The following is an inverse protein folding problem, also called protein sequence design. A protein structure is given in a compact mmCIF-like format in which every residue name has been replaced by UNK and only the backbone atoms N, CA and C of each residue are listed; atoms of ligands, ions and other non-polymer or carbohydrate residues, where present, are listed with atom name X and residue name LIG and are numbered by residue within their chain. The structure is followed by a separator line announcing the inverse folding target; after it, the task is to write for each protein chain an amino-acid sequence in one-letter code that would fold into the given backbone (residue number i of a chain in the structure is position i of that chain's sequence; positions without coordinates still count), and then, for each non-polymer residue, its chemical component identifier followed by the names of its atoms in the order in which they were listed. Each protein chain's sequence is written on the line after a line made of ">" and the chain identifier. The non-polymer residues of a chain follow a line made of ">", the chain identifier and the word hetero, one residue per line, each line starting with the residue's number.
data_IF_104727936797
#
_entry.id   IF_104727936797
#
_cell.length_a   1.000
_cell.length_b   1.000
_cell.length_c   1.000
_cell.angle_alpha   90.00
_cell.angle_beta   90.00
_cell.angle_gamma   90.00
#
_symmetry.space_group_name_H-M   'P 1'
#
loop_
_entity.id
_entity.type
_entity.pdbx_description
1 polymer ?
#
# COMPACT_ATOMS: atom_id res chain seq x y z
N UNK A 1 -47.19 -27.02 -53.48
CA UNK A 1 -48.66 -27.01 -53.02
C UNK A 1 -49.01 -27.25 -51.92
N UNK A 2 -49.70 -26.14 -50.87
CA UNK A 2 -50.71 -25.87 -50.64
C UNK A 2 -51.20 -27.12 -49.25
N UNK A 3 -51.60 -26.25 -48.22
CA UNK A 3 -51.46 -25.78 -47.31
C UNK A 3 -52.55 -26.76 -46.59
N UNK A 4 -52.50 -26.11 -45.12
CA UNK A 4 -54.18 -26.83 -44.06
C UNK A 4 -54.24 -28.10 -43.94
N UNK A 5 -54.49 -28.42 -42.68
CA UNK A 5 -55.82 -27.64 -41.59
C UNK A 5 -55.15 -27.44 -40.21
N UNK A 6 -55.56 -26.52 -39.75
CA UNK A 6 -55.65 -25.97 -38.47
C UNK A 6 -56.24 -26.97 -37.40
N UNK A 7 -56.48 -26.31 -35.76
CA UNK A 7 -57.30 -26.48 -34.82
C UNK A 7 -57.82 -27.65 -34.05
N UNK A 8 -57.79 -27.73 -32.40
CA UNK A 8 -58.61 -27.41 -31.70
C UNK A 8 -58.99 -28.39 -31.04
N UNK A 9 -59.06 -28.62 -29.39
CA UNK A 9 -59.37 -27.77 -28.84
C UNK A 9 -59.68 -28.67 -27.44
N UNK A 10 -58.77 -28.01 -26.58
CA UNK A 10 -58.87 -27.65 -25.02
C UNK A 10 -60.25 -29.33 -24.32
N UNK A 11 -59.77 -29.74 -23.02
CA UNK A 11 -59.84 -29.75 -21.80
C UNK A 11 -59.60 -30.93 -20.76
N UNK A 12 -59.62 -30.49 -19.24
CA UNK A 12 -59.15 -31.27 -18.08
C UNK A 12 -57.78 -31.26 -18.22
N UNK A 13 -57.00 -30.69 -17.42
CA UNK A 13 -57.20 -30.26 -15.96
C UNK A 13 -57.05 -31.47 -15.07
N UNK A 14 -55.50 -31.09 -14.69
CA UNK A 14 -55.61 -32.17 -13.01
C UNK A 14 -54.35 -31.53 -12.52
N UNK A 15 -54.48 -30.66 -11.27
CA UNK A 15 -53.49 -29.89 -10.50
C UNK A 15 -52.09 -30.78 -9.98
N UNK A 16 -51.00 -30.81 -10.38
CA UNK A 16 -50.11 -31.32 -9.73
C UNK A 16 -49.50 -30.09 -9.14
N UNK A 17 -49.76 -29.59 -7.94
CA UNK A 17 -48.40 -28.99 -6.77
C UNK A 17 -47.62 -29.77 -6.31
N UNK A 18 -46.49 -29.32 -5.96
CA UNK A 18 -45.40 -30.04 -5.22
C UNK A 18 -44.38 -30.75 -6.27
N UNK A 19 -43.00 -30.24 -5.74
CA UNK A 19 -41.88 -29.54 -4.65
C UNK A 19 -40.96 -28.90 -5.43
N UNK A 20 -41.23 -27.10 -4.89
CA UNK A 20 -39.87 -26.81 -5.11
C UNK A 20 -39.10 -27.44 -4.56
N UNK A 21 -37.70 -27.67 -4.51
CA UNK A 21 -35.92 -27.91 -4.04
C UNK A 21 -36.11 -27.70 -2.98
N UNK A 22 -36.19 -28.02 -2.21
CA UNK A 22 -35.95 -27.54 -0.69
C UNK A 22 -34.75 -26.52 -0.55
N UNK A 23 -34.41 -24.85 0.32
CA UNK A 23 -33.42 -24.37 0.38
C UNK A 23 -32.38 -25.03 1.01
N UNK A 24 -31.20 -25.14 0.26
CA UNK A 24 -30.00 -25.49 1.22
C UNK A 24 -30.35 -24.81 2.09
N UNK A 25 -29.97 -25.37 3.16
CA UNK A 25 -29.82 -24.35 5.18
C UNK A 25 -28.30 -24.02 5.39
N UNK A 26 -27.78 -22.99 5.03
CA UNK A 26 -26.85 -22.85 4.96
C UNK A 26 -26.40 -22.95 6.99
N UNK A 27 -25.31 -23.46 7.35
CA UNK A 27 -24.87 -23.48 8.43
C UNK A 27 -25.66 -22.21 8.90
N UNK A 28 -26.15 -21.52 9.67
CA UNK A 28 -26.17 -20.34 10.75
C UNK A 28 -25.02 -20.15 11.80
N UNK A 29 -23.67 -19.25 10.81
CA UNK A 29 -22.68 -19.30 11.96
C UNK A 29 -23.19 -18.03 12.59
N UNK A 30 -23.50 -18.67 14.22
CA UNK A 30 -23.85 -17.88 15.55
C UNK A 30 -23.13 -16.57 14.99
N UNK A 31 -23.83 -15.33 15.57
CA UNK A 31 -23.27 -13.98 15.81
C UNK A 31 -22.14 -14.05 16.27
N UNK A 32 -21.01 -14.17 16.27
CA UNK A 32 -20.19 -14.13 17.21
C UNK A 32 -20.46 -12.86 17.97
N UNK A 33 -20.99 -12.64 19.75
CA UNK A 33 -20.67 -11.70 20.14
C UNK A 33 -19.72 -10.86 20.17
N UNK A 34 -19.18 -10.08 19.28
CA UNK A 34 -18.41 -9.06 19.71
C UNK A 34 -18.03 -8.10 20.94
N UNK A 35 -18.74 -8.53 22.02
CA UNK A 35 -19.09 -7.82 23.33
C UNK A 35 -17.84 -8.52 23.96
N UNK A 36 -16.60 -8.25 24.10
CA UNK A 36 -15.36 -8.37 24.78
C UNK A 36 -14.06 -8.18 24.60
N UNK A 37 -13.98 -7.00 23.65
CA UNK A 37 -13.04 -6.11 23.31
C UNK A 37 -13.67 -5.04 23.67
N UNK A 38 -13.13 -4.55 25.00
CA UNK A 38 -13.16 -3.00 25.72
C UNK A 38 -11.65 -2.83 24.91
N UNK A 39 -11.69 -1.59 23.92
CA UNK A 39 -10.88 -0.86 23.58
C UNK A 39 -10.14 -0.63 24.51
N UNK A 40 -8.43 -1.11 25.02
CA UNK A 40 -7.42 -0.71 25.63
C UNK A 40 -7.39 0.51 25.05
N UNK A 41 -8.09 1.51 25.54
CA UNK A 41 -7.72 2.79 25.52
C UNK A 41 -6.22 2.76 26.67
N UNK A 42 -5.05 3.22 25.66
CA UNK A 42 -3.94 3.19 25.96
C UNK A 42 -4.12 4.99 26.47
N UNK A 43 -4.52 5.62 27.74
CA UNK A 43 -4.79 6.83 28.16
C UNK A 43 -3.06 7.19 27.98
N UNK A 44 -2.77 8.43 27.33
CA UNK A 44 -1.34 9.08 27.11
C UNK A 44 -1.37 9.96 28.47
N UNK A 45 -0.66 9.74 29.15
CA UNK A 45 -0.60 9.58 30.84
C UNK A 45 0.79 8.96 31.46
N UNK A 46 1.56 8.26 30.61
CA UNK A 46 2.51 7.64 31.40
C UNK A 46 4.27 7.98 30.76
N UNK A 47 4.42 9.18 30.46
CA UNK A 47 5.85 9.59 29.78
C UNK A 47 6.12 10.70 30.85
N UNK A 48 6.07 10.73 31.93
CA UNK A 48 6.32 11.79 32.92
C UNK A 48 7.17 11.04 33.91
N UNK A 49 8.39 10.46 33.95
CA UNK A 49 9.92 10.65 34.96
C UNK A 49 10.41 9.33 34.19
N UNK A 50 11.72 10.38 34.16
CA UNK A 50 12.69 8.99 34.27
C UNK A 50 14.22 9.82 34.50
N UNK A 51 14.63 10.25 35.54
CA UNK A 51 16.20 10.77 35.82
C UNK A 51 16.40 12.16 35.72
N UNK A 52 16.79 12.70 36.64
CA UNK A 52 17.71 13.75 37.15
C UNK A 52 19.15 13.16 35.73
N UNK A 53 19.31 13.63 35.05
CA UNK A 53 20.65 13.33 34.87
C UNK A 53 21.36 14.58 34.45
N UNK A 54 22.58 15.17 34.85
CA UNK A 54 23.35 16.26 34.78
C UNK A 54 23.03 16.99 33.12
N UNK A 55 23.21 18.25 33.59
CA UNK A 55 22.85 19.48 32.81
C UNK A 55 24.62 19.54 31.76
N UNK A 56 24.40 18.68 30.42
CA UNK A 56 25.14 19.37 29.24
C UNK A 56 23.93 19.42 28.26
N UNK A 57 24.87 20.44 27.58
CA UNK A 57 23.84 21.15 26.46
C UNK A 57 23.40 20.44 25.29
N UNK A 58 21.75 19.63 25.62
CA UNK A 58 21.52 19.52 24.33
C UNK A 58 20.97 20.47 23.43
N UNK A 59 21.09 20.19 21.93
CA UNK A 59 20.76 20.82 20.54
C UNK A 59 19.48 19.81 20.58
N UNK A 60 18.46 20.52 20.38
CA UNK A 60 17.36 20.16 20.42
C UNK A 60 16.89 18.96 19.11
N UNK A 61 16.65 17.54 19.28
CA UNK A 61 17.08 16.98 18.26
C UNK A 61 15.86 17.55 16.52
N UNK A 62 16.75 17.64 15.84
CA UNK A 62 15.91 18.46 14.53
C UNK A 62 14.82 17.43 14.53
N UNK A 63 13.84 18.11 13.79
CA UNK A 63 12.56 17.15 13.64
C UNK A 63 12.82 16.44 12.51
N UNK A 64 11.90 15.14 12.41
CA UNK A 64 12.43 14.11 11.53
C UNK A 64 12.02 14.85 9.90
N UNK A 65 12.92 14.69 9.32
CA UNK A 65 13.38 16.06 7.97
C UNK A 65 12.86 14.72 6.46
N UNK A 66 12.37 14.68 5.80
CA UNK A 66 12.95 14.34 4.15
C UNK A 66 14.20 14.89 3.72
N UNK A 67 15.38 13.88 3.71
CA UNK A 67 17.12 14.56 2.78
C UNK A 67 16.91 14.03 1.64
N UNK A 68 17.42 15.03 0.70
CA UNK A 68 17.55 15.45 -0.41
C UNK A 68 19.00 14.89 -0.74
N UNK A 69 19.44 14.46 -1.48
CA UNK A 69 20.63 14.13 -1.95
C UNK A 69 20.68 14.07 -3.20
N UNK A 70 20.63 15.80 -3.63
CA UNK A 70 20.15 15.81 -5.38
C UNK A 70 21.54 15.41 -6.34
N UNK A 71 22.65 15.57 -5.30
CA UNK A 71 23.99 15.15 -6.38
C UNK A 71 23.67 13.52 -6.53
N UNK A 72 23.38 12.58 -5.94
CA UNK A 72 23.00 11.31 -5.83
C UNK A 72 21.92 10.82 -6.38
N UNK A 73 21.42 11.73 -6.65
CA UNK A 73 19.62 11.42 -7.37
C UNK A 73 18.66 10.39 -6.11
N UNK A 74 18.57 11.03 -4.82
CA UNK A 74 18.47 10.12 -4.14
C UNK A 74 17.67 11.13 -2.60
N UNK A 75 16.13 10.29 -2.09
CA UNK A 75 15.59 10.54 -1.08
C UNK A 75 15.73 10.07 0.17
N UNK A 76 15.31 10.46 0.89
CA UNK A 76 15.63 9.53 2.47
C UNK A 76 14.17 9.94 3.09
N UNK A 77 14.08 8.75 3.66
CA UNK A 77 12.62 9.27 4.45
C UNK A 77 12.57 8.65 5.87
N UNK A 78 12.67 9.49 6.61
CA UNK A 78 12.37 8.92 8.18
C UNK A 78 11.19 7.78 8.21
N UNK A 79 11.44 6.55 8.55
CA UNK A 79 9.84 5.30 8.74
C UNK A 79 10.19 5.10 9.75
N UNK A 80 9.27 4.10 10.58
CA UNK A 80 8.86 3.08 11.33
C UNK A 80 8.60 1.88 10.81
N UNK A 81 8.79 0.70 10.84
CA UNK A 81 7.91 -0.17 10.75
C UNK A 81 6.58 -0.67 11.35
N UNK A 82 6.06 -1.15 10.66
CA UNK A 82 4.71 -1.77 11.55
C UNK A 82 4.71 -2.97 12.14
N UNK A 83 3.81 -2.93 12.86
CA UNK A 83 3.56 -4.72 13.48
C UNK A 83 2.10 -5.20 12.86
N UNK A 84 2.06 -5.18 11.47
CA UNK A 84 0.83 -5.27 10.79
C UNK A 84 0.68 -6.52 10.76
N UNK A 85 -0.47 -7.30 11.03
CA UNK A 85 -0.39 -8.82 10.89
C UNK A 85 -1.85 -9.24 10.11
N UNK A 86 -1.42 -9.39 8.58
CA UNK A 86 -2.31 -9.27 7.74
C UNK A 86 -1.84 -8.66 6.44
N UNK A 87 -3.26 -9.30 5.51
CA UNK A 87 -2.78 -8.50 4.08
C UNK A 87 -2.56 -7.17 4.07
N UNK A 88 -1.41 -6.85 3.66
CA UNK A 88 -0.73 -5.28 3.56
C UNK A 88 -1.66 -5.24 2.01
N UNK A 89 -1.54 -3.52 1.82
CA UNK A 89 -1.94 -2.48 0.51
C UNK A 89 -0.77 -1.92 0.21
N UNK A 90 -0.16 -1.40 1.16
CA UNK A 90 0.83 -0.40 1.31
C UNK A 90 1.84 -1.13 1.89
N UNK A 91 3.25 -0.43 0.96
CA UNK A 91 4.50 -0.25 1.77
C UNK A 91 4.87 0.93 2.40
N UNK A 92 4.68 2.27 2.09
CA UNK A 92 4.45 3.08 2.81
C UNK A 92 3.11 4.10 3.18
N UNK A 93 3.42 4.54 4.41
CA UNK A 93 1.84 5.00 4.30
C UNK A 93 2.42 6.40 5.56
N UNK A 94 1.42 7.52 5.53
CA UNK A 94 1.96 8.92 6.43
C UNK A 94 1.42 8.35 8.02
N UNK A 95 1.99 8.77 8.64
CA UNK A 95 1.58 8.93 10.35
C UNK A 95 0.05 9.10 10.73
N UNK A 96 -0.32 7.69 11.08
CA UNK A 96 -2.01 8.07 11.96
C UNK A 96 -2.99 7.56 10.48
N UNK A 97 -2.25 7.33 9.32
CA UNK A 97 -3.39 6.83 8.38
C UNK A 97 -2.76 5.41 8.28
N UNK A 98 -4.38 4.64 8.04
CA UNK A 98 -3.71 3.27 7.57
C UNK A 98 -2.84 2.46 8.25
N UNK A 99 -2.34 2.48 9.79
CA UNK A 99 -0.92 1.51 9.96
C UNK A 99 -1.45 0.01 10.08
N UNK A 100 -2.31 -0.20 9.82
CA UNK A 100 -2.99 -1.70 10.32
C UNK A 100 -2.79 -2.51 8.67
N UNK A 101 -2.49 -1.71 7.60
CA UNK A 101 -2.28 -2.57 5.91
C UNK A 101 -1.08 -2.09 5.57
N UNK A 102 -0.21 -1.15 6.23
CA UNK A 102 1.00 -0.85 5.50
C UNK A 102 2.08 -1.17 6.17
N UNK A 103 3.56 -1.67 5.92
CA UNK A 103 4.34 -2.34 6.20
C UNK A 103 4.97 -1.26 6.66
N UNK A 104 5.46 0.22 6.44
CA UNK A 104 6.20 1.39 6.93
C UNK A 104 5.01 2.36 6.93
N UNK A 105 5.71 3.04 8.22
CA UNK A 105 5.02 4.26 8.59
C UNK A 105 6.04 6.01 7.93
N UNK A 106 5.58 6.93 7.96
CA UNK A 106 6.77 8.21 7.91
C UNK A 106 5.67 8.99 8.60
N UNK A 107 6.30 10.24 9.81
CA UNK A 107 6.20 11.01 10.02
C UNK A 107 6.11 12.20 9.46
N UNK A 108 6.69 12.16 7.68
CA UNK A 108 6.77 13.19 7.00
C UNK A 108 5.59 12.87 5.95
N UNK A 109 4.92 14.19 5.61
CA UNK A 109 3.63 14.53 4.99
C UNK A 109 3.87 13.97 3.12
N UNK A 110 2.65 13.56 2.32
CA UNK A 110 2.79 13.32 0.92
C UNK A 110 3.25 14.40 0.19
N UNK A 111 3.27 15.95 0.47
CA UNK A 111 3.27 17.26 -0.25
C UNK A 111 5.27 17.51 -0.24
N UNK A 112 5.40 17.09 1.73
CA UNK A 112 7.10 17.02 1.88
C UNK A 112 7.70 15.84 0.55
N UNK A 113 7.28 14.67 0.81
CA UNK A 113 7.97 13.42 0.36
C UNK A 113 7.53 14.03 -1.06
N UNK A 114 6.73 14.28 -2.32
CA UNK A 114 6.42 14.60 -3.58
C UNK A 114 7.44 15.78 -3.75
N UNK A 115 7.95 16.81 -3.05
CA UNK A 115 8.50 18.20 -2.90
C UNK A 115 9.75 17.88 -2.98
N UNK A 116 10.13 16.81 -2.27
CA UNK A 116 11.68 16.13 -1.65
C UNK A 116 11.84 15.44 -3.19
N UNK A 117 10.86 14.41 -3.95
CA UNK A 117 11.41 13.94 -5.30
C UNK A 117 11.56 14.50 -6.32
N UNK A 118 11.01 15.95 -6.06
CA UNK A 118 11.23 16.56 -7.73
C UNK A 118 12.71 17.57 -6.90
N UNK A 119 12.67 18.00 -6.02
CA UNK A 119 14.09 18.47 -5.72
C UNK A 119 14.91 17.67 -6.21
N UNK A 120 14.96 16.26 -5.87
CA UNK A 120 15.91 15.39 -6.47
C UNK A 120 15.81 15.25 -7.68
N UNK A 121 14.87 15.92 -8.59
CA UNK A 121 14.79 15.66 -10.14
C UNK A 121 14.11 14.38 -10.73
N UNK A 122 13.06 13.97 -9.95
CA UNK A 122 12.02 12.89 -10.31
C UNK A 122 11.39 13.76 -11.10
N UNK A 123 10.84 13.03 -12.50
CA UNK A 123 9.42 13.59 -13.02
C UNK A 123 8.01 12.43 -12.35
N UNK A 124 7.44 13.44 -12.43
CA UNK A 124 6.11 12.41 -12.09
C UNK A 124 5.64 11.99 -13.65
N UNK A 125 4.87 10.74 -13.70
CA UNK A 125 4.52 10.35 -14.84
C UNK A 125 3.17 9.95 -14.55
N UNK A 126 2.10 9.18 -15.03
CA UNK A 126 0.66 9.08 -15.48
C UNK A 126 0.41 7.37 -14.12
N UNK A 127 -0.58 8.44 -13.44
CA UNK A 127 -1.22 7.17 -12.70
C UNK A 127 -1.88 6.36 -13.55
N UNK A 128 -2.07 5.09 -12.46
CA UNK A 128 -2.86 3.64 -13.18
C UNK A 128 -4.50 4.35 -13.49
N UNK A 129 -4.62 4.23 -15.04
CA UNK A 129 -6.27 4.01 -14.78
C UNK A 129 -7.30 2.92 -14.35
N UNK A 130 -8.08 2.97 -13.60
CA UNK A 130 -9.00 2.06 -12.94
C UNK A 130 -9.35 0.89 -13.97
N UNK A 131 -9.94 -0.17 -13.56
CA UNK A 131 -10.23 -1.34 -14.46
C UNK A 131 -11.66 -1.38 -14.36
N UNK A 132 -12.31 -0.70 -15.61
CA UNK A 132 -13.27 -0.80 -15.96
C UNK A 132 -13.63 0.40 -17.33
N UNK A 133 -12.08 0.47 -18.06
CA UNK A 133 -12.23 1.55 -19.12
C UNK A 133 -11.39 0.72 -19.95
N UNK A 134 -12.00 0.23 -21.52
CA UNK A 134 -11.83 -1.01 -22.22
C UNK A 134 -9.63 -0.77 -22.38
N UNK A 135 -8.93 -0.19 -21.47
CA UNK A 135 -7.73 -0.07 -21.71
C UNK A 135 -7.34 0.53 -20.22
N UNK A 136 -7.10 -0.48 -19.16
CA UNK A 136 -6.82 -0.24 -17.93
C UNK A 136 -5.13 0.19 -18.44
N UNK A 137 -4.25 1.06 -18.34
CA UNK A 137 -3.45 1.30 -18.94
C UNK A 137 -2.36 1.04 -16.93
N UNK A 138 -1.12 0.52 -17.47
CA UNK A 138 -0.12 0.65 -15.94
C UNK A 138 0.45 1.92 -15.66
N UNK A 139 0.40 2.06 -14.48
CA UNK A 139 1.47 3.07 -14.37
C UNK A 139 2.54 3.72 -14.99
N UNK A 140 2.99 4.70 -15.50
CA UNK A 140 4.41 5.10 -16.23
C UNK A 140 5.10 6.46 -15.29
N UNK A 141 5.83 6.22 -15.37
CA UNK A 141 7.02 7.35 -15.03
C UNK A 141 8.42 7.34 -14.56
N UNK A 142 8.79 7.93 -13.90
CA UNK A 142 10.58 7.90 -13.33
C UNK A 142 10.31 6.43 -12.69
N UNK A 143 11.21 5.47 -13.12
CA UNK A 143 11.16 4.28 -12.82
C UNK A 143 12.35 4.67 -11.07
N UNK A 144 11.84 3.89 -10.28
CA UNK A 144 12.24 4.02 -8.92
C UNK A 144 13.17 2.62 -8.15
N UNK A 145 13.84 2.89 -7.13
CA UNK A 145 14.40 1.72 -6.62
C UNK A 145 13.86 2.61 -5.43
N UNK A 146 13.41 1.39 -4.44
CA UNK A 146 13.55 1.50 -2.85
C UNK A 146 14.25 0.60 -2.01
N UNK A 147 14.61 1.28 -0.90
CA UNK A 147 15.50 0.69 0.01
C UNK A 147 15.83 1.02 1.07
N UNK A 148 14.84 0.21 2.07
CA UNK A 148 15.43 0.21 3.66
C UNK A 148 16.65 0.10 4.18
N UNK A 149 17.22 1.24 4.79
CA UNK A 149 18.56 1.24 5.04
C UNK A 149 17.66 1.27 6.77
N UNK A 150 18.23 -0.10 7.07
CA UNK A 150 18.27 -0.12 8.31
C UNK A 150 19.65 0.31 9.49
N UNK A 151 19.50 1.21 10.67
CA UNK A 151 20.85 1.08 11.31
C UNK A 151 20.58 0.72 13.14
N UNK A 152 21.06 -0.44 13.13
CA UNK A 152 21.33 -1.26 14.29
C UNK A 152 22.05 -0.28 15.31
N UNK A 153 21.89 0.33 16.20
CA UNK A 153 23.04 0.56 17.70
C UNK A 153 24.10 -0.30 17.49
N UNK A 154 25.75 1.04 17.09
CA UNK A 154 26.87 0.46 16.66
C UNK A 154 26.83 -0.18 15.42
N UNK A 155 26.06 -0.49 14.69
CA UNK A 155 26.44 -1.35 13.60
C UNK A 155 26.52 -1.01 12.20
N UNK A 156 26.78 -1.57 10.84
CA UNK A 156 26.98 -0.91 9.46
C UNK A 156 25.58 -1.05 9.08
N UNK A 157 25.20 -0.27 8.29
CA UNK A 157 24.26 -0.26 7.62
C UNK A 157 23.61 -1.55 6.48
N UNK A 158 22.41 -1.75 6.83
CA UNK A 158 21.87 -2.70 6.49
C UNK A 158 21.16 -2.10 5.20
N UNK A 159 21.00 -2.90 4.34
CA UNK A 159 20.19 -2.13 2.98
C UNK A 159 19.09 -3.49 2.53
N UNK A 160 17.95 -3.35 2.70
CA UNK A 160 16.87 -4.24 2.16
C UNK A 160 16.43 -3.68 1.24
N UNK A 161 16.13 -4.06 -0.05
CA UNK A 161 15.11 -3.89 -0.83
C UNK A 161 13.69 -3.98 -0.27
N UNK A 162 12.74 -3.22 -1.31
CA UNK A 162 11.32 -3.46 -0.45
C UNK A 162 10.51 -4.46 -1.40
N UNK A 163 10.73 -4.86 -2.32
CA UNK A 163 10.52 -6.10 -2.39
C UNK A 163 10.62 -7.27 -1.74
N UNK A 164 11.76 -7.03 -1.05
CA UNK A 164 11.87 -8.01 0.30
C UNK A 164 11.19 -8.30 1.53
N UNK A 165 10.36 -6.55 1.68
CA UNK A 165 9.55 -6.12 2.72
C UNK A 165 8.04 -6.63 2.53
N UNK A 166 7.67 -7.22 1.39
CA UNK A 166 6.70 -7.33 0.53
C UNK A 166 6.46 -9.17 0.38
N UNK A 167 5.62 -10.27 0.87
CA UNK A 167 5.37 -11.78 0.48
C UNK A 167 4.07 -11.89 -0.55
N UNK A 168 4.30 -12.53 -1.35
CA UNK A 168 3.03 -12.40 -2.17
C UNK A 168 1.95 -13.69 -1.19
N UNK A 169 0.78 -13.52 -1.07
CA UNK A 169 -0.34 -14.23 -0.51
C UNK A 169 -0.42 -15.63 -0.76
N UNK A 170 -0.37 -15.93 -1.97
CA UNK A 170 -0.06 -17.28 -2.74
C UNK A 170 0.76 -18.29 -1.65
N UNK A 171 2.41 -17.84 -1.82
CA UNK A 171 2.87 -18.87 -1.61
C UNK A 171 4.39 -18.05 -0.48
N UNK A 172 4.03 -17.16 0.15
CA UNK A 172 4.70 -16.87 0.97
C UNK A 172 6.09 -16.07 0.47
N UNK A 173 6.28 -15.99 -1.13
CA UNK A 173 7.37 -15.83 -1.93
C UNK A 173 7.59 -14.05 -1.75
N UNK A 174 8.94 -13.32 -1.41
CA UNK A 174 9.28 -12.67 -1.48
C UNK A 174 8.51 -11.80 -2.91
N UNK A 175 8.05 -10.85 -3.12
CA UNK A 175 7.43 -9.46 -4.22
C UNK A 175 8.65 -9.63 -5.47
N UNK A 176 8.52 -10.47 -6.38
CA UNK A 176 9.27 -10.40 -7.29
C UNK A 176 9.92 -8.59 -7.85
N UNK A 177 11.37 -8.81 -8.32
CA UNK A 177 11.80 -7.30 -8.34
C UNK A 177 10.88 -6.96 -9.58
N UNK A 178 9.57 -6.39 -9.30
CA UNK A 178 9.41 -5.23 -10.32
C UNK A 178 9.56 -4.29 -10.12
N UNK A 179 9.24 -3.29 -10.65
CA UNK A 179 9.34 -1.97 -10.47
C UNK A 179 8.74 -0.22 -9.97
N UNK A 180 9.40 -0.04 -9.15
CA UNK A 180 8.70 1.07 -8.27
C UNK A 180 8.37 2.28 -9.44
N UNK A 181 7.48 2.89 -9.44
CA UNK A 181 6.94 3.82 -10.83
C UNK A 181 6.66 4.98 -9.87
N UNK A 182 7.54 6.50 -10.08
CA UNK A 182 6.56 7.27 -9.65
C UNK A 182 5.80 8.28 -10.20
N UNK A 183 4.62 8.30 -10.02
CA UNK A 183 3.56 8.42 -10.95
C UNK A 183 3.51 10.76 -10.18
N UNK A 184 4.03 11.26 -9.49
CA UNK A 184 3.54 12.58 -8.69
C UNK A 184 2.46 12.75 -7.63
N UNK A 185 2.20 13.29 -6.76
CA UNK A 185 1.07 13.64 -6.47
C UNK A 185 -0.30 13.96 -6.89
N UNK A 186 -1.89 13.76 -6.57
CA UNK A 186 -2.61 13.95 -7.09
C UNK A 186 -3.46 15.14 -6.63
N UNK A 187 -3.67 16.85 -7.23
CA UNK A 187 -4.48 17.17 -6.48
C UNK A 187 -6.32 17.43 -6.66
N UNK A 188 -6.97 17.58 -5.71
CA UNK A 188 -8.62 17.48 -5.93
C UNK A 188 -8.53 19.10 -5.87
N UNK A 189 -9.58 19.64 -6.59
CA UNK A 189 -10.30 21.25 -5.81
C UNK A 189 -9.88 22.19 -7.30
N UNK A 190 -10.09 23.32 -7.05
CA UNK A 190 -9.77 24.49 -7.90
C UNK A 190 -8.14 25.45 -7.18
N UNK A 191 -7.28 25.93 -7.96
CA UNK A 191 -6.15 26.48 -7.62
C UNK A 191 -6.18 26.73 -5.94
N UNK A 192 -7.12 27.35 -5.77
CA UNK A 192 -7.24 28.12 -4.37
C UNK A 192 -7.35 27.15 -3.26
N UNK A 193 -8.21 26.03 -3.71
CA UNK A 193 -8.22 25.23 -2.25
C UNK A 193 -8.13 23.37 -2.61
N UNK A 194 -7.08 23.48 -3.54
CA UNK A 194 -6.40 22.12 -4.14
C UNK A 194 -6.08 21.45 -2.92
N UNK A 195 -6.45 20.63 -2.90
CA UNK A 195 -5.99 18.93 -1.86
C UNK A 195 -5.37 17.72 -2.29
N UNK A 196 -3.65 17.51 -1.80
CA UNK A 196 -3.55 16.25 -2.37
C UNK A 196 -4.21 15.33 -1.50
N UNK A 197 -5.01 14.51 -2.88
CA UNK A 197 -5.44 13.36 -2.86
C UNK A 197 -4.73 12.39 -1.74
N UNK A 198 -3.18 12.56 -1.64
CA UNK A 198 -2.48 11.80 -0.67
C UNK A 198 -2.60 12.22 0.70
N UNK A 199 -2.83 13.39 0.85
CA UNK A 199 -3.07 13.58 2.26
C UNK A 199 -4.37 12.89 2.56
N UNK A 200 -5.29 12.78 2.24
CA UNK A 200 -6.20 12.44 2.46
C UNK A 200 -6.29 11.17 2.74
N UNK A 201 -5.72 10.13 1.65
CA UNK A 201 -5.35 8.80 2.13
C UNK A 201 -4.33 8.62 2.83
N UNK A 202 -3.49 9.14 2.85
CA UNK A 202 -2.01 8.49 3.47
C UNK A 202 -1.65 7.65 2.80
N UNK A 203 -1.53 7.44 1.55
CA UNK A 203 -0.66 6.42 1.00
C UNK A 203 -0.09 6.79 0.13
N UNK A 204 1.42 6.52 0.39
CA UNK A 204 2.14 6.95 -0.37
C UNK A 204 3.07 5.78 -1.65
N UNK A 205 2.96 4.60 -0.85
CA UNK A 205 3.70 3.77 -2.00
C UNK A 205 3.08 2.58 -1.71
N UNK A 206 2.38 2.05 -2.98
CA UNK A 206 1.83 0.88 -3.16
C UNK A 206 1.51 -0.30 -3.93
N UNK A 207 0.70 -1.46 -3.51
CA UNK A 207 0.72 -2.36 -4.63
C UNK A 207 -0.58 -2.44 -5.39
N UNK A 208 -1.59 -1.87 -4.53
CA UNK A 208 -2.78 -2.25 -5.00
C UNK A 208 -3.14 -0.66 -6.18
N UNK A 209 -2.99 -1.36 -7.58
CA UNK A 209 -2.74 -0.43 -8.73
C UNK A 209 -4.67 0.15 -8.92
N UNK A 210 -5.41 -0.62 -7.90
CA UNK A 210 -6.65 0.47 -7.62
C UNK A 210 -6.45 1.60 -7.14
N UNK A 211 -5.60 1.88 -5.73
CA UNK A 211 -5.54 2.54 -4.79
C UNK A 211 -4.82 3.82 -5.86
N UNK A 212 -5.97 4.70 -6.12
CA UNK A 212 -5.16 6.11 -7.15
C UNK A 212 -5.37 7.16 -6.25
N UNK A 213 -4.74 7.19 -4.99
CA UNK A 213 -4.49 8.52 -4.50
C UNK A 213 -2.50 8.13 -3.98
N UNK A 214 -2.07 7.51 -4.34
CA UNK A 214 -0.65 7.11 -3.84
C UNK A 214 0.73 7.73 -4.98
N UNK A 215 1.76 7.64 -4.40
CA UNK A 215 2.55 8.65 -6.01
C UNK A 215 3.63 7.87 -6.03
N UNK A 216 3.75 6.13 -5.47
CA UNK A 216 4.29 5.40 -5.86
C UNK A 216 3.73 4.15 -6.29
N UNK A 217 3.98 3.34 -7.42
CA UNK A 217 3.42 2.20 -7.91
C UNK A 217 4.18 1.47 -7.57
N UNK A 218 3.85 0.13 -7.40
CA UNK A 218 4.05 -1.08 -7.60
C UNK A 218 4.52 -1.75 -8.87
N UNK A 219 4.67 -1.78 -10.09
CA UNK A 219 4.20 -2.86 -11.20
C UNK A 219 5.10 -4.01 -11.74
N UNK A 220 4.51 -5.25 -11.38
CA UNK A 220 4.88 -6.44 -11.51
C UNK A 220 5.88 -6.26 -13.37
N UNK A 221 5.99 -7.28 -13.51
CA UNK A 221 7.01 -7.45 -14.72
C UNK A 221 5.80 -7.87 -15.88
N UNK A 222 5.84 -7.75 -16.82
CA UNK A 222 4.83 -7.50 -17.99
C UNK A 222 4.60 -9.27 -18.41
N UNK A 223 4.86 -10.12 -17.75
CA UNK A 223 4.72 -11.35 -17.95
C UNK A 223 3.85 -12.37 -17.18
N UNK A 224 3.82 -11.14 -16.36
CA UNK A 224 2.07 -12.11 -14.90
C UNK A 224 0.90 -11.77 -15.62
N UNK A 225 -0.10 -12.59 -15.71
CA UNK A 225 -1.22 -12.70 -16.34
C UNK A 225 -2.25 -11.88 -15.38
N UNK A 226 -1.73 -11.73 -14.44
CA UNK A 226 -3.14 -10.37 -13.43
C UNK A 226 -2.50 -9.49 -12.55
N UNK A 227 -1.57 -8.74 -13.21
CA UNK A 227 -1.09 -7.62 -12.81
C UNK A 227 -1.60 -6.43 -11.32
N UNK A 228 -2.89 -6.74 -10.82
CA UNK A 228 -4.01 -5.53 -10.72
C UNK A 228 -4.32 -6.49 -9.11
N UNK A 229 -4.09 -7.59 -8.58
CA UNK A 229 -4.89 -8.25 -7.71
C UNK A 229 -3.63 -8.82 -6.49
N UNK A 230 -2.80 -8.70 -6.69
CA UNK A 230 -1.52 -9.68 -5.72
C UNK A 230 -2.04 -9.11 -4.18
N UNK A 231 -2.87 -9.61 -3.51
CA UNK A 231 -2.63 -9.76 -2.28
C UNK A 231 -1.47 -9.85 -1.65
N UNK A 232 -1.05 -9.16 -0.97
CA UNK A 232 0.40 -8.78 0.26
C UNK A 232 0.54 -9.21 1.38
N UNK A 233 1.71 -9.49 1.87
CA UNK A 233 1.90 -9.98 3.32
C UNK A 233 3.31 -9.19 3.63
N UNK A 234 3.25 -8.57 4.93
CA UNK A 234 4.70 -8.07 5.59
C UNK A 234 5.42 -9.01 6.00
N UNK A 235 6.51 -9.30 4.95
CA UNK A 235 7.98 -10.33 4.93
C UNK A 235 8.56 -9.85 6.53
N UNK A 236 7.99 -10.78 7.27
CA UNK A 236 8.47 -10.96 8.98
C UNK A 236 10.19 -11.24 9.40
N UNK A 237 10.78 -11.84 8.18
CA UNK A 237 12.42 -12.75 8.10
C UNK A 237 13.09 -11.06 7.35
N UNK A 238 12.50 -10.12 6.86
CA UNK A 238 13.25 -9.02 6.88
C UNK A 238 13.01 -7.68 7.22
N UNK A 239 12.32 -7.62 8.11
CA UNK A 239 12.27 -6.60 9.02
C UNK A 239 13.30 -6.45 10.39
N UNK A 240 14.34 -5.73 10.57
CA UNK A 240 15.20 -5.54 11.45
C UNK A 240 14.64 -5.60 12.89
N UNK A 241 15.49 -5.83 13.87
CA UNK A 241 14.70 -5.81 15.38
C UNK A 241 14.47 -4.66 16.18
N UNK A 242 13.50 -4.41 16.87
CA UNK A 242 13.32 -3.12 17.93
C UNK A 242 14.39 -1.95 18.04
N UNK A 243 14.39 -1.18 18.13
CA UNK A 243 15.32 0.11 18.69
C UNK A 243 16.39 0.65 17.41
N UNK A 244 16.38 -0.07 16.22
CA UNK A 244 17.05 0.54 15.33
C UNK A 244 16.45 1.92 14.66
N UNK A 245 17.15 2.43 13.95
CA UNK A 245 16.80 3.66 12.61
C UNK A 245 16.76 3.24 11.51
N UNK A 246 15.63 3.56 11.28
CA UNK A 246 15.48 3.24 9.59
C UNK A 246 14.68 4.32 8.65
N UNK A 247 15.36 4.41 7.59
CA UNK A 247 15.51 5.40 6.63
C UNK A 247 14.67 4.49 5.16
N UNK A 248 14.35 4.88 4.69
CA UNK A 248 13.46 4.88 3.18
C UNK A 248 14.32 5.50 2.08
N UNK A 249 15.40 5.06 1.53
CA UNK A 249 16.54 5.66 0.37
C UNK A 249 15.22 4.98 -1.09
N UNK A 250 15.09 5.94 -1.42
CA UNK A 250 14.24 6.52 -3.20
C UNK A 250 15.43 6.77 -4.03
N UNK A 251 16.09 6.01 -4.91
CA UNK A 251 16.58 6.29 -5.62
C UNK A 251 16.26 6.17 -7.61
N UNK A 252 16.51 7.17 -8.29
CA UNK A 252 15.99 6.56 -9.74
C UNK A 252 16.70 5.39 -10.21
N UNK A 253 15.94 4.13 -10.62
CA UNK A 253 16.61 2.93 -11.08
C UNK A 253 17.47 3.02 -12.40
N UNK A 254 18.75 2.53 -12.22
CA UNK A 254 19.90 2.37 -13.34
C UNK A 254 18.85 2.09 -15.11
N UNK A 255 19.39 3.43 -15.66
CA UNK A 255 18.80 2.63 -17.50
C UNK A 255 19.12 2.03 -18.22
N UNK A 256 18.71 0.54 -18.11
CA UNK A 256 18.85 -0.44 -18.57
C UNK A 256 18.73 -1.48 -17.71
N UNK A 257 18.72 -1.73 -16.88
CA UNK A 257 18.75 -3.09 -16.28
C UNK A 257 16.75 -3.72 -16.57
N UNK A 258 17.19 -4.70 -17.68
CA UNK A 258 15.91 -5.18 -17.79
C UNK A 258 16.02 -6.36 -16.58
N UNK A 259 14.79 -6.33 -15.64
CA UNK A 259 14.97 -7.12 -14.23
C UNK A 259 15.64 -8.58 -14.06
N UNK A 260 16.30 -8.29 -13.08
CA UNK A 260 16.90 -9.68 -12.96
C UNK A 260 16.57 -11.31 -13.26
#
# INVERSE_FOLDING_TARGET
>A
MVRATLAALVMLSSCLAAAAPAPETRPEVPPTRLDRFKPLILETDDLRTVGKAEKTGDAKPAAPQVHVDAKAGAVRIPVTPTRTRGVVERLLSARGKHPAVSVLVTPCSAAEVAAALAKAGFEAGVRPQPVGSDRARPPSGTAVEITLLAKPSGGKVTRIPAARLLAAKSDGTPLDPGRWVYVGPQRIGDDTDSVLVTELSGSLATTDLRDSSAILYWVPRSDEPEPYARACYASRESLPEEGAAFELEIRRAAAGQPAP
#
